data_IF_908332537476
#
_entry.id   IF_908332537476
#
_cell.length_a   1.000
_cell.length_b   1.000
_cell.length_c   1.000
_cell.angle_alpha   90.00
_cell.angle_beta   90.00
_cell.angle_gamma   90.00
#
_symmetry.space_group_name_H-M   'P 1'
#
loop_
_entity.id
_entity.type
_entity.pdbx_description
1 polymer ?
#
# COMPACT_ATOMS: atom_id res chain seq x y z
N UNK A 1 79.79 -9.26 8.24
CA UNK A 1 79.35 -9.87 6.60
C UNK A 1 78.08 -9.68 6.16
N UNK A 2 77.57 -8.71 5.06
CA UNK A 2 76.25 -8.11 5.00
C UNK A 2 75.11 -9.69 3.91
N UNK A 3 73.68 -9.08 3.88
CA UNK A 3 73.23 -9.66 3.00
C UNK A 3 72.77 -10.66 3.63
N UNK A 4 71.13 -10.78 4.29
CA UNK A 4 69.80 -11.28 3.30
C UNK A 4 68.59 -10.49 3.71
N UNK A 5 68.35 -9.54 2.68
CA UNK A 5 66.91 -9.94 1.85
C UNK A 5 65.88 -9.65 3.05
N UNK A 6 65.95 -7.91 3.55
CA UNK A 6 64.66 -7.39 2.99
C UNK A 6 63.88 -8.09 2.14
N UNK A 7 62.46 -8.40 2.10
CA UNK A 7 61.82 -9.35 1.78
C UNK A 7 60.31 -9.00 1.89
N UNK A 8 59.59 -8.06 2.71
CA UNK A 8 58.36 -7.96 3.73
C UNK A 8 57.47 -6.97 3.05
N UNK A 9 58.42 -5.78 2.02
CA UNK A 9 58.01 -4.13 2.19
C UNK A 9 57.83 -4.05 0.51
N UNK A 10 58.03 -5.15 -0.30
CA UNK A 10 57.98 -4.98 -1.68
C UNK A 10 56.67 -5.53 -2.69
N UNK A 11 55.75 -6.09 -1.88
CA UNK A 11 54.86 -6.82 -2.21
C UNK A 11 53.40 -5.69 -2.26
N UNK A 12 53.23 -4.96 -2.05
CA UNK A 12 52.13 -4.05 -2.02
C UNK A 12 51.59 -2.70 -2.80
N UNK A 13 52.26 -2.57 -4.01
CA UNK A 13 52.13 -1.66 -4.96
C UNK A 13 51.68 -1.94 -6.40
N UNK A 14 51.64 -3.31 -6.98
CA UNK A 14 51.52 -3.59 -7.92
C UNK A 14 50.36 -4.88 -8.22
N UNK A 15 49.25 -4.21 -8.47
CA UNK A 15 47.89 -5.05 -9.02
C UNK A 15 46.46 -4.26 -9.18
N UNK A 16 46.94 -3.56 -10.22
CA UNK A 16 45.75 -3.24 -10.99
C UNK A 16 44.50 -2.88 -10.54
N UNK A 17 43.94 -1.36 -10.61
CA UNK A 17 43.34 -0.70 -11.49
C UNK A 17 42.93 -1.98 -13.05
N UNK A 18 41.68 -2.47 -12.95
CA UNK A 18 41.32 -2.60 -14.36
C UNK A 18 40.36 -3.34 -13.87
N UNK A 19 38.62 -3.22 -13.13
CA UNK A 19 37.23 -3.68 -13.66
C UNK A 19 36.31 -2.12 -13.88
N UNK A 20 36.31 -1.58 -14.65
CA UNK A 20 35.04 -0.99 -14.81
C UNK A 20 34.43 -2.00 -16.50
N UNK A 21 33.83 -2.81 -16.47
CA UNK A 21 33.09 -3.17 -17.38
C UNK A 21 31.80 -3.30 -16.55
N UNK A 22 30.62 -2.26 -16.82
CA UNK A 22 29.49 -2.82 -16.34
C UNK A 22 28.61 -3.70 -17.07
N UNK A 23 28.39 -4.49 -16.25
CA UNK A 23 27.20 -5.50 -16.47
C UNK A 23 26.23 -5.12 -16.00
N UNK A 24 25.13 -4.10 -16.55
CA UNK A 24 23.67 -3.86 -16.39
C UNK A 24 23.09 -5.36 -16.67
N UNK A 25 22.83 -6.30 -15.69
CA UNK A 25 22.43 -7.41 -16.58
C UNK A 25 21.09 -7.28 -15.33
N UNK A 26 19.97 -6.90 -15.40
CA UNK A 26 18.59 -7.01 -14.72
C UNK A 26 17.80 -5.74 -14.88
N UNK A 27 17.62 -5.17 -15.88
CA UNK A 27 16.11 -4.82 -16.37
C UNK A 27 15.70 -5.35 -17.46
N UNK A 28 14.59 -5.17 -17.77
CA UNK A 28 14.01 -5.95 -19.32
C UNK A 28 12.83 -6.78 -19.14
N UNK A 29 11.57 -5.98 -18.45
CA UNK A 29 10.11 -6.58 -18.73
C UNK A 29 9.57 -7.60 -17.92
N UNK A 30 8.77 -8.09 -17.69
CA UNK A 30 7.15 -6.97 -17.39
C UNK A 30 6.20 -7.42 -16.52
N UNK A 31 5.73 -6.49 -15.55
CA UNK A 31 4.49 -6.55 -15.65
C UNK A 31 4.10 -5.42 -13.65
N UNK A 32 4.07 -3.96 -14.05
CA UNK A 32 3.06 -3.04 -14.38
C UNK A 32 2.32 -2.47 -13.43
N UNK A 33 2.09 -1.13 -12.81
CA UNK A 33 1.38 -0.55 -12.63
C UNK A 33 1.87 0.48 -11.04
N UNK A 34 1.54 1.56 -11.23
CA UNK A 34 1.78 2.70 -12.52
C UNK A 34 2.58 3.87 -12.28
N UNK A 35 2.51 4.46 -13.48
CA UNK A 35 3.17 6.06 -13.19
C UNK A 35 2.01 6.84 -12.90
N UNK A 36 1.30 6.59 -12.73
CA UNK A 36 -0.16 6.96 -12.88
C UNK A 36 -0.43 8.31 -12.15
N UNK A 37 -1.52 9.06 -12.69
CA UNK A 37 -1.44 10.33 -12.33
C UNK A 37 -1.12 10.77 -10.41
N UNK A 38 -0.93 11.27 -10.59
CA UNK A 38 -0.72 11.58 -9.00
C UNK A 38 -1.37 12.63 -8.47
N UNK A 39 -2.56 12.91 -8.94
CA UNK A 39 -3.78 13.77 -9.07
C UNK A 39 -5.23 12.92 -9.26
N UNK A 40 -6.18 13.17 -8.59
CA UNK A 40 -7.25 13.35 -9.10
C UNK A 40 -8.91 13.91 -7.79
N UNK A 41 -9.79 13.12 -8.01
CA UNK A 41 -10.84 13.68 -7.31
C UNK A 41 -11.46 12.92 -6.28
N UNK A 42 -12.14 13.58 -5.01
CA UNK A 42 -12.32 12.32 -3.98
C UNK A 42 -13.79 12.15 -4.25
N UNK A 43 -14.17 10.54 -4.25
CA UNK A 43 -15.44 10.54 -4.72
C UNK A 43 -16.46 9.14 -3.62
N UNK A 44 -17.39 9.19 -3.95
CA UNK A 44 -17.97 7.73 -3.00
C UNK A 44 -17.60 6.36 -3.58
N UNK A 45 -17.52 5.30 -2.99
CA UNK A 45 -16.36 4.04 -3.02
C UNK A 45 -17.55 2.75 -2.53
N UNK A 46 -17.61 1.71 -3.37
CA UNK A 46 -17.93 0.33 -2.84
C UNK A 46 -16.72 -0.45 -2.86
N UNK A 47 -16.42 -1.26 -1.84
CA UNK A 47 -15.67 -2.67 -2.05
C UNK A 47 -16.53 -3.79 -2.04
N UNK A 48 -16.38 -4.43 -3.43
CA UNK A 48 -17.26 -6.09 -3.41
C UNK A 48 -16.46 -6.68 -2.37
N UNK A 49 -16.90 -7.38 -1.75
CA UNK A 49 -16.72 -8.34 -0.58
C UNK A 49 -17.49 -10.11 -1.31
N UNK A 50 -16.39 -10.68 -1.26
CA UNK A 50 -16.74 -12.11 -1.07
C UNK A 50 -17.16 -12.63 0.07
N UNK A 51 -18.59 -13.05 0.59
CA UNK A 51 -18.12 -13.19 2.20
C UNK A 51 -17.77 -14.73 2.50
N UNK A 52 -17.48 -15.73 1.77
CA UNK A 52 -16.69 -16.61 1.82
C UNK A 52 -15.38 -16.86 2.53
N UNK A 53 -14.80 -15.67 1.68
CA UNK A 53 -13.24 -14.73 2.11
C UNK A 53 -13.40 -14.31 3.64
N UNK A 54 -14.39 -14.00 4.03
CA UNK A 54 -14.07 -13.44 5.48
C UNK A 54 -13.88 -14.04 6.49
N UNK A 55 -14.20 -15.67 6.24
CA UNK A 55 -14.45 -16.89 7.25
C UNK A 55 -13.86 -17.79 7.06
N UNK A 56 -13.51 -18.05 5.49
CA UNK A 56 -12.71 -19.28 4.82
C UNK A 56 -11.29 -19.09 4.00
N UNK A 57 -10.46 -19.33 3.77
CA UNK A 57 -9.49 -19.49 2.63
C UNK A 57 -10.63 -19.86 0.91
N UNK A 58 -10.42 -19.52 0.36
CA UNK A 58 -11.72 -19.24 -0.71
C UNK A 58 -10.01 -19.29 -1.85
N UNK A 59 -10.57 -20.08 -3.00
CA UNK A 59 -9.18 -20.62 -3.91
C UNK A 59 -9.80 -19.16 -5.07
N UNK A 60 -8.38 -18.42 -5.57
CA UNK A 60 -8.50 -17.56 -6.66
C UNK A 60 -9.76 -17.54 -7.50
N UNK A 61 -10.11 -18.70 -8.12
CA UNK A 61 -11.00 -18.80 -8.65
C UNK A 61 -12.40 -18.82 -8.56
N UNK A 62 -12.37 -18.98 -6.91
CA UNK A 62 -14.42 -18.73 -6.68
C UNK A 62 -14.06 -17.66 -6.08
N UNK A 63 -12.72 -16.68 -5.85
CA UNK A 63 -13.17 -15.06 -5.68
C UNK A 63 -13.23 -14.76 -6.72
N UNK A 64 -13.07 -15.36 -8.18
CA UNK A 64 -13.43 -14.65 -9.47
C UNK A 64 -14.98 -14.74 -9.95
N UNK A 65 -14.82 -15.39 -9.86
CA UNK A 65 -16.70 -15.69 -9.73
C UNK A 65 -17.49 -15.50 -9.16
N UNK A 66 -16.91 -14.72 -8.04
CA UNK A 66 -17.94 -13.81 -7.06
C UNK A 66 -19.56 -14.20 -6.67
N UNK A 67 -19.78 -15.50 -6.65
CA UNK A 67 -21.64 -15.92 -6.66
C UNK A 67 -22.09 -15.26 -5.18
N UNK A 68 -21.05 -15.20 -4.19
CA UNK A 68 -21.85 -14.38 -3.17
C UNK A 68 -21.18 -13.01 -2.81
N UNK A 69 -20.74 -12.43 -3.76
CA UNK A 69 -20.47 -11.43 -3.16
C UNK A 69 -21.68 -10.34 -2.86
N UNK A 70 -20.98 -9.14 -1.83
CA UNK A 70 -21.62 -7.98 -1.53
C UNK A 70 -21.09 -6.54 -1.70
N UNK A 71 -21.84 -5.90 -2.29
CA UNK A 71 -20.79 -4.52 -2.17
C UNK A 71 -21.14 -3.60 -0.78
N UNK A 72 -20.43 -3.01 -0.36
CA UNK A 72 -20.06 -2.89 0.79
C UNK A 72 -19.41 -0.94 0.30
N UNK A 73 -20.65 -0.16 0.94
CA UNK A 73 -20.55 1.32 0.94
C UNK A 73 -19.11 1.68 2.02
N UNK A 74 -18.13 2.27 1.86
CA UNK A 74 -17.15 2.80 2.83
C UNK A 74 -17.20 4.11 3.00
N UNK A 75 -16.69 4.65 4.63
CA UNK A 75 -17.22 5.47 5.07
C UNK A 75 -16.39 6.90 4.11
N UNK A 76 -16.56 7.66 3.53
CA UNK A 76 -15.73 9.21 3.32
C UNK A 76 -14.58 9.43 4.10
N UNK A 77 -13.95 9.09 4.64
CA UNK A 77 -13.44 9.57 5.77
C UNK A 77 -11.72 9.93 5.20
N UNK A 78 -10.70 10.97 5.70
CA UNK A 78 -9.76 10.82 5.42
C UNK A 78 -8.82 10.47 7.30
N UNK A 79 -8.23 9.36 7.33
CA UNK A 79 -7.59 8.77 8.72
C UNK A 79 -5.65 9.59 8.57
N UNK A 80 -5.61 10.14 9.66
CA UNK A 80 -4.50 10.46 9.71
C UNK A 80 -3.30 9.26 10.16
N UNK A 81 -3.68 8.31 10.55
CA UNK A 81 -3.16 7.56 11.13
C UNK A 81 -3.80 5.48 10.53
N UNK A 82 -2.58 5.18 9.73
CA UNK A 82 -3.02 3.97 9.09
C UNK A 82 -1.69 3.10 9.74
N UNK A 83 -2.26 2.18 9.96
CA UNK A 83 -1.35 0.79 10.46
C UNK A 83 -1.11 -0.60 9.58
N UNK A 84 -0.11 -0.72 9.33
CA UNK A 84 0.60 -2.01 8.77
C UNK A 84 0.98 -2.83 9.39
N UNK A 85 0.02 -4.46 9.22
CA UNK A 85 -0.30 -5.21 10.71
C UNK A 85 0.05 -6.38 10.38
N UNK A 86 0.11 -7.51 11.03
CA UNK A 86 0.10 -8.60 10.15
C UNK A 86 -0.51 -9.84 11.54
N UNK A 87 -1.69 -9.64 11.44
CA UNK A 87 -2.76 -10.66 12.58
C UNK A 87 -3.51 -11.61 11.83
N UNK A 88 -4.48 -12.33 13.25
CA UNK A 88 -5.16 -12.86 12.84
C UNK A 88 -6.95 -12.59 12.47
N UNK A 89 -7.65 -12.39 11.45
CA UNK A 89 -8.91 -12.05 11.33
C UNK A 89 -9.53 -13.14 11.60
N UNK A 90 -9.95 -14.54 11.92
CA UNK A 90 -10.53 -15.47 12.23
C UNK A 90 -9.03 -16.48 13.58
N UNK A 91 -10.17 -17.07 13.99
CA UNK A 91 -9.00 -18.29 14.31
C UNK A 91 -8.37 -19.12 13.75
N UNK A 92 -8.84 -19.29 12.62
CA UNK A 92 -8.88 -20.21 11.49
C UNK A 92 -7.99 -19.74 10.56
N UNK A 93 -8.11 -18.36 9.77
CA UNK A 93 -7.37 -18.36 8.83
C UNK A 93 -5.81 -18.07 8.62
N UNK A 94 -5.24 -17.59 9.87
CA UNK A 94 -3.86 -18.00 10.28
C UNK A 94 -3.25 -16.47 10.39
N UNK A 95 -2.25 -15.34 10.04
CA UNK A 95 -2.24 -14.27 9.69
C UNK A 95 -1.86 -13.82 8.98
N UNK A 96 -2.56 -12.77 8.44
CA UNK A 96 -2.90 -11.90 7.25
C UNK A 96 -2.37 -10.53 7.83
N UNK A 97 -1.48 -9.85 6.18
CA UNK A 97 -1.23 -8.63 6.33
C UNK A 97 -2.69 -7.56 6.25
N UNK A 98 -2.71 -7.05 6.97
CA UNK A 98 -3.67 -5.46 7.35
C UNK A 98 -3.36 -4.61 7.50
N UNK A 99 -3.91 -3.17 6.26
CA UNK A 99 -3.85 -2.12 6.97
C UNK A 99 -5.00 -1.99 7.24
N UNK A 100 -4.53 -1.23 8.88
CA UNK A 100 -5.73 -0.95 10.05
C UNK A 100 -5.76 0.48 10.13
N UNK A 101 -7.28 0.62 9.79
CA UNK A 101 -7.60 1.90 10.92
C UNK A 101 -8.83 1.38 12.15
N UNK A 102 -8.01 2.23 13.24
CA UNK A 102 -8.13 1.91 14.68
C UNK A 102 -8.95 2.91 15.44
N UNK A 103 -9.92 3.18 14.94
CA UNK A 103 -10.86 4.43 15.63
C UNK A 103 -10.62 4.52 17.75
N UNK A 104 -10.54 3.13 17.48
CA UNK A 104 -10.64 3.10 19.50
C UNK A 104 -9.42 3.62 19.89
N UNK A 105 -8.39 3.73 19.23
CA UNK A 105 -6.55 3.60 19.50
C UNK A 105 -6.06 5.38 18.96
N UNK A 106 -6.85 5.66 17.93
CA UNK A 106 -6.32 6.71 17.04
C UNK A 106 -7.63 8.39 16.99
N UNK A 107 -7.67 9.12 16.54
CA UNK A 107 -8.46 10.00 16.55
C UNK A 107 -9.74 9.55 14.81
N UNK A 108 -10.62 9.46 14.87
CA UNK A 108 -11.52 9.41 14.48
C UNK A 108 -11.23 9.59 12.91
N UNK A 109 -11.30 9.09 11.42
CA UNK A 109 -11.23 9.52 9.98
C UNK A 109 -12.21 10.79 10.17
N UNK A 110 -11.72 11.86 9.61
CA UNK A 110 -12.51 13.24 9.27
C UNK A 110 -13.02 12.66 7.62
N UNK A 111 -14.36 13.20 7.97
CA UNK A 111 -15.28 13.06 6.59
C UNK A 111 -15.06 13.67 5.58
N UNK A 112 -14.63 13.88 4.15
CA UNK A 112 -14.20 14.43 3.12
C UNK A 112 -15.07 14.73 1.91
N UNK A 113 -15.30 16.09 1.50
CA UNK A 113 -15.71 16.08 0.60
C UNK A 113 -15.64 15.76 -0.82
N UNK A 114 -16.85 15.60 -1.18
CA UNK A 114 -17.03 14.49 -2.34
C UNK A 114 -16.67 15.69 -3.92
N UNK A 115 -16.08 15.50 -4.72
CA UNK A 115 -15.36 16.48 -5.74
C UNK A 115 -14.28 17.28 -5.39
N UNK A 116 -13.94 17.25 -4.06
CA UNK A 116 -12.55 18.00 -3.42
C UNK A 116 -11.18 17.24 -4.33
N UNK A 117 -10.32 17.90 -5.29
CA UNK A 117 -9.09 17.68 -5.54
C UNK A 117 -7.98 17.39 -4.40
N UNK A 118 -7.49 15.94 -5.11
CA UNK A 118 -6.28 15.81 -4.06
C UNK A 118 -4.76 15.40 -5.04
N UNK A 119 -3.32 15.13 -4.17
CA UNK A 119 -2.00 14.38 -4.96
C UNK A 119 -2.12 13.60 -3.51
N UNK A 120 -2.06 12.39 -4.72
CA UNK A 120 -1.29 11.07 -4.49
C UNK A 120 -0.24 11.52 -3.82
N UNK A 121 -0.26 11.10 -2.46
CA UNK A 121 1.18 11.37 -2.09
C UNK A 121 1.69 10.18 -1.15
N UNK A 122 1.44 9.52 -1.53
CA UNK A 122 1.92 7.79 -0.78
C UNK A 122 0.84 6.63 -1.14
N UNK A 123 1.76 5.28 -0.75
CA UNK A 123 0.88 4.19 -1.05
C UNK A 123 1.13 3.09 0.08
N UNK A 124 0.18 2.61 0.76
CA UNK A 124 0.89 1.74 1.76
C UNK A 124 2.04 0.89 1.28
N UNK A 125 2.90 0.49 2.01
CA UNK A 125 4.33 -0.01 1.61
C UNK A 125 4.31 -1.30 1.26
N UNK A 126 3.26 -2.19 2.04
CA UNK A 126 3.00 -3.51 1.98
C UNK A 126 1.64 -4.06 0.87
N UNK A 127 1.30 -3.23 0.09
CA UNK A 127 -0.01 -2.95 -0.95
C UNK A 127 -0.50 -4.18 0.48
N UNK A 128 -1.48 -3.85 1.15
CA UNK A 128 -2.15 -4.34 2.07
C UNK A 128 -3.62 -5.02 1.57
N UNK A 129 -3.16 -6.38 1.24
CA UNK A 129 -4.69 -6.74 0.32
C UNK A 129 -5.58 -6.94 0.96
N UNK A 130 -5.69 -6.64 2.22
CA UNK A 130 -6.83 -6.26 3.20
C UNK A 130 -6.82 -5.23 3.76
N UNK A 131 -7.84 -4.08 3.83
CA UNK A 131 -7.84 -3.24 5.10
C UNK A 131 -9.06 -4.00 5.93
N UNK A 132 -8.47 -3.68 7.43
CA UNK A 132 -9.16 -3.88 8.58
C UNK A 132 -9.57 -2.40 9.53
N UNK A 133 -10.72 -2.49 9.20
CA UNK A 133 -11.82 -1.10 9.81
C UNK A 133 -12.30 -1.56 11.27
N UNK A 134 -11.45 -1.29 12.38
CA UNK A 134 -12.10 -1.17 13.74
C UNK A 134 -12.68 0.24 14.82
N UNK A 135 -13.74 -0.16 14.56
CA UNK A 135 -14.52 1.26 15.06
C UNK A 135 -15.35 0.94 16.65
N UNK A 136 -15.54 2.36 17.18
CA UNK A 136 -16.21 2.29 18.50
C UNK A 136 -17.52 1.47 18.48
N UNK A 137 -18.28 0.61 19.05
CA UNK A 137 -19.81 -0.24 18.67
C UNK A 137 -19.86 -0.81 17.59
N UNK A 138 -18.67 -0.64 16.71
CA UNK A 138 -18.61 -2.01 15.75
C UNK A 138 -17.85 -3.14 15.41
N UNK A 139 -18.66 -4.14 15.02
CA UNK A 139 -17.70 -5.21 14.81
C UNK A 139 -16.11 -5.29 13.90
N UNK A 140 -15.34 -5.34 13.88
CA UNK A 140 -13.74 -5.34 13.13
C UNK A 140 -13.96 -5.88 11.46
N UNK A 141 -14.32 -4.66 10.97
CA UNK A 141 -14.77 -4.97 9.08
C UNK A 141 -13.05 -5.25 8.15
N UNK A 142 -13.46 -6.07 8.31
CA UNK A 142 -11.94 -6.80 7.23
C UNK A 142 -12.37 -6.31 5.54
N UNK A 143 -11.97 -5.62 4.57
CA UNK A 143 -12.37 -5.48 3.21
C UNK A 143 -11.34 -5.81 2.05
N UNK A 144 -11.64 -6.66 1.16
CA UNK A 144 -10.69 -6.56 -0.02
C UNK A 144 -10.29 -5.17 -0.64
N UNK A 145 -9.65 -4.15 0.20
CA UNK A 145 -9.29 -2.70 -1.12
C UNK A 145 -8.03 -2.53 0.16
N UNK A 146 -6.71 -2.08 -0.23
CA UNK A 146 -6.25 -1.24 -0.14
C UNK A 146 -6.10 0.39 0.18
N UNK A 147 -5.32 1.23 0.82
CA UNK A 147 -5.39 2.57 1.40
C UNK A 147 -4.20 3.10 0.31
N UNK A 148 -5.00 4.66 -0.32
CA UNK A 148 -3.72 5.07 -0.32
C UNK A 148 -3.16 6.64 0.24
N UNK A 149 -2.58 7.54 0.56
CA UNK A 149 -2.09 8.82 1.21
C UNK A 149 -2.33 9.92 0.26
N UNK A 150 -3.59 10.66 0.59
CA UNK A 150 -3.71 11.97 -0.01
C UNK A 150 -3.43 13.23 0.45
N UNK A 151 -2.96 14.42 0.15
CA UNK A 151 -3.09 15.69 0.10
C UNK A 151 -4.50 16.10 -0.72
N UNK A 152 -5.12 17.03 0.33
CA UNK A 152 -6.23 17.53 -0.49
C UNK A 152 -5.65 18.75 -0.76
N UNK A 153 -5.95 19.32 -2.38
CA UNK A 153 -5.38 20.58 -2.54
C UNK A 153 -6.49 21.64 -2.84
N UNK A 154 -7.69 21.43 -3.00
CA UNK A 154 -9.00 22.43 -3.05
C UNK A 154 -9.87 22.04 -2.29
N UNK A 155 -11.27 23.19 -2.34
CA UNK A 155 -12.28 23.03 -1.04
C UNK A 155 -11.60 23.41 0.06
N UNK A 156 -12.87 23.53 1.03
CA UNK A 156 -12.40 23.61 2.90
C UNK A 156 -11.70 22.85 3.36
N UNK A 157 -11.02 21.47 2.96
CA UNK A 157 -10.71 20.96 3.93
C UNK A 157 -9.05 20.82 2.78
N UNK A 158 -8.82 21.82 2.23
CA UNK A 158 -7.62 22.08 1.36
C UNK A 158 -6.60 22.17 2.80
N UNK A 159 -5.04 21.28 2.50
CA UNK A 159 -4.16 21.34 3.37
C UNK A 159 -4.31 20.13 4.01
N UNK A 160 -5.63 19.09 4.51
CA UNK A 160 -5.15 18.25 4.60
C UNK A 160 -4.79 16.82 4.16
N UNK A 161 -4.04 16.24 5.01
CA UNK A 161 -3.36 15.22 4.53
C UNK A 161 -3.63 13.72 5.45
N UNK A 162 -3.78 12.68 4.76
CA UNK A 162 -3.88 11.57 5.38
C UNK A 162 -4.63 10.37 4.88
N UNK A 163 -4.95 9.07 5.43
CA UNK A 163 -5.24 8.10 4.20
C UNK A 163 -6.27 7.71 3.96
N UNK A 164 -7.01 7.47 3.23
CA UNK A 164 -7.91 7.02 2.43
C UNK A 164 -8.63 5.74 1.59
N UNK A 165 -9.28 5.27 1.10
CA UNK A 165 -9.72 4.47 0.19
C UNK A 165 -8.96 4.44 -1.40
N UNK A 166 -8.11 3.32 -1.68
CA UNK A 166 -7.78 3.79 -3.24
C UNK A 166 -8.98 3.59 -4.04
N UNK A 167 -9.93 3.08 -4.23
CA UNK A 167 -11.09 3.29 -4.52
C UNK A 167 -12.17 4.69 -4.88
N UNK A 168 -11.61 5.70 -3.67
CA UNK A 168 -12.01 6.59 -3.50
C UNK A 168 -11.88 8.21 -4.21
N UNK A 169 -10.20 7.77 -4.61
CA UNK A 169 -9.61 8.73 -5.39
C UNK A 169 -10.10 8.20 -7.24
N UNK A 170 -10.58 8.74 -7.80
CA UNK A 170 -10.96 8.97 -9.23
C UNK A 170 -9.53 9.50 -10.09
N UNK A 171 -8.69 9.02 -10.56
CA UNK A 171 -7.38 9.01 -11.05
C UNK A 171 -7.72 10.07 -12.27
N UNK A 172 -6.86 11.49 -12.72
CA UNK A 172 -6.98 12.06 -13.47
C UNK A 172 -6.77 10.98 -14.89
N UNK A 173 -7.30 11.06 -15.89
CA UNK A 173 -6.83 10.28 -17.31
C UNK A 173 -7.37 9.15 -17.00
N UNK A 174 -7.95 8.25 -15.69
CA UNK A 174 -8.78 6.88 -15.49
C UNK A 174 -10.24 7.37 -17.01
N UNK A 175 -10.51 6.95 -17.99
CA UNK A 175 -11.62 7.45 -18.58
C UNK A 175 -13.31 6.02 -18.46
N UNK A 176 -13.99 6.30 -18.33
CA UNK A 176 -14.97 5.23 -17.63
C UNK A 176 -15.12 3.81 -18.85
#
# INVERSE_FOLDING_TARGET
MFLIKSKILILSVFLTLFFIVGCSSSDGDSSSGSSGNKTGVLQSTTVTVNLAELYSKVSEAELKECNQCVERKVPLNIWSVMEETRQNYTQYSGKEAFCLINDHKNPPGEPFEVGAKVEIIGFAGNDCKYSLLMRPNNAPLKLPTSFIKVRVTSGSQKGTEGWTWNGAVKRDGEEE
#
